data_IF_129047409103
#
_entry.id   IF_129047409103
#
_cell.length_a   1.000
_cell.length_b   1.000
_cell.length_c   1.000
_cell.angle_alpha   90.00
_cell.angle_beta   90.00
_cell.angle_gamma   90.00
#
_symmetry.space_group_name_H-M   'P 1'
#
loop_
_entity.id
_entity.type
_entity.pdbx_description
1 polymer ?
#
# COMPACT_ATOMS: atom_id res chain seq x y z
N UNK A 1 2.98 35.46 -11.22
CA UNK A 1 2.39 35.41 -9.44
C UNK A 1 3.33 34.50 -9.11
N UNK A 2 4.40 35.10 -7.91
CA UNK A 2 5.19 34.69 -7.21
C UNK A 2 4.73 34.01 -6.02
N UNK A 3 5.06 32.46 -5.89
CA UNK A 3 5.12 31.95 -4.47
C UNK A 3 6.64 31.67 -3.96
N UNK A 4 6.29 31.41 -2.43
CA UNK A 4 7.32 30.96 -1.76
C UNK A 4 7.90 29.01 -2.68
N UNK A 5 6.64 28.38 -2.14
CA UNK A 5 6.77 27.01 -2.67
C UNK A 5 6.16 26.70 -3.55
N UNK A 6 6.18 25.81 -4.87
CA UNK A 6 5.07 25.25 -5.81
C UNK A 6 5.02 23.89 -5.67
N UNK A 7 3.96 23.12 -5.07
CA UNK A 7 4.05 21.77 -5.25
C UNK A 7 3.42 21.27 -6.18
N UNK A 8 4.01 20.09 -7.07
CA UNK A 8 3.21 19.50 -8.30
C UNK A 8 3.33 18.28 -8.15
N UNK A 9 1.54 18.13 -8.16
CA UNK A 9 1.14 16.94 -8.01
C UNK A 9 0.33 16.78 -6.18
N UNK A 10 -0.83 16.45 -6.02
CA UNK A 10 -1.71 16.28 -4.56
C UNK A 10 -1.84 15.21 -4.00
N UNK A 11 -1.22 14.52 -4.42
CA UNK A 11 -1.19 13.09 -3.58
C UNK A 11 -0.92 13.31 -2.43
N UNK A 12 -0.96 12.45 -1.02
CA UNK A 12 -0.66 12.49 0.30
C UNK A 12 1.04 13.04 0.00
N UNK A 13 2.06 12.62 -0.51
CA UNK A 13 3.42 13.59 -0.07
C UNK A 13 3.34 14.81 -0.53
N UNK A 14 2.29 15.09 -1.68
CA UNK A 14 1.83 16.91 -1.82
C UNK A 14 1.29 17.51 -1.36
N UNK A 15 -0.16 17.22 -0.86
CA UNK A 15 -0.56 18.08 -0.09
C UNK A 15 -0.55 18.51 1.60
N UNK A 16 0.39 16.76 2.10
CA UNK A 16 1.50 17.03 3.08
C UNK A 16 2.30 18.21 3.01
N UNK A 17 3.04 18.24 2.14
CA UNK A 17 4.03 19.26 1.73
C UNK A 17 3.26 20.94 1.89
N UNK A 18 2.32 20.82 1.01
CA UNK A 18 1.93 21.93 0.82
C UNK A 18 1.03 22.45 2.11
N UNK A 19 0.25 21.94 3.01
CA UNK A 19 0.13 22.12 4.46
C UNK A 19 1.47 22.59 5.53
N UNK A 20 2.54 21.50 5.42
CA UNK A 20 3.32 21.64 6.17
C UNK A 20 4.23 22.98 5.96
N UNK A 21 4.68 23.41 4.59
CA UNK A 21 4.90 24.80 3.99
C UNK A 21 3.93 25.87 4.47
N UNK A 22 2.94 26.37 4.38
CA UNK A 22 1.64 27.09 4.68
C UNK A 22 1.79 27.11 6.68
N UNK A 23 2.19 26.31 6.86
CA UNK A 23 1.88 26.24 8.76
C UNK A 23 3.34 27.01 9.09
N UNK A 24 4.24 26.65 8.24
CA UNK A 24 5.69 27.67 8.79
C UNK A 24 5.58 29.26 7.80
N UNK A 25 4.46 28.98 7.19
CA UNK A 25 4.42 30.73 7.23
C UNK A 25 4.92 31.04 5.49
N UNK A 26 4.85 29.83 4.98
CA UNK A 26 5.25 29.90 3.26
C UNK A 26 4.07 30.07 2.35
N UNK A 27 3.88 31.24 1.22
CA UNK A 27 3.29 31.28 0.48
C UNK A 27 3.12 30.20 -0.66
N UNK A 28 1.82 29.38 -0.55
CA UNK A 28 2.26 28.17 -0.84
C UNK A 28 1.39 27.72 -2.61
N UNK A 29 1.54 27.31 -3.74
CA UNK A 29 0.62 26.80 -4.74
C UNK A 29 0.68 25.04 -4.59
N UNK A 30 -0.39 24.74 -4.81
CA UNK A 30 -0.42 22.97 -5.28
C UNK A 30 -1.11 22.92 -6.84
N UNK A 31 -0.35 22.18 -7.81
CA UNK A 31 -0.63 21.84 -9.04
C UNK A 31 -1.50 20.24 -9.09
N UNK A 32 -2.23 20.45 -9.05
CA UNK A 32 -3.05 19.03 -9.51
C UNK A 32 -4.08 19.13 -11.11
N UNK A 33 -3.72 18.15 -12.03
CA UNK A 33 -4.01 17.77 -12.85
C UNK A 33 -5.77 17.19 -13.21
N UNK A 34 -5.76 16.53 -11.93
CA UNK A 34 -6.77 15.41 -11.94
C UNK A 34 -7.86 15.85 -10.63
N UNK A 35 -7.98 14.73 -9.51
CA UNK A 35 -8.64 14.90 -8.80
C UNK A 35 -7.79 15.22 -7.69
N UNK A 36 -8.17 16.12 -6.45
CA UNK A 36 -7.01 16.62 -5.13
C UNK A 36 -6.90 15.55 -4.10
N UNK A 37 -5.98 14.63 -3.67
CA UNK A 37 -5.22 14.00 -3.18
C UNK A 37 -4.73 12.57 -3.62
N UNK A 38 -5.20 13.13 -5.38
CA UNK A 38 -3.96 12.05 -5.99
C UNK A 38 -4.71 10.35 -5.80
N UNK A 39 -3.54 9.41 -6.12
CA UNK A 39 -4.08 8.07 -6.77
C UNK A 39 -4.80 7.43 -5.33
N UNK A 40 -3.97 7.66 -4.21
CA UNK A 40 -4.45 7.08 -2.78
C UNK A 40 -5.71 7.35 -2.35
N UNK A 41 -6.21 8.38 -2.75
CA UNK A 41 -7.25 8.47 -1.91
C UNK A 41 -8.50 8.80 -3.16
N UNK A 42 -8.28 9.00 -4.65
CA UNK A 42 -9.12 8.58 -5.56
C UNK A 42 -9.20 7.53 -5.83
N UNK A 43 -8.00 6.70 -6.35
CA UNK A 43 -7.89 5.51 -7.43
C UNK A 43 -6.89 4.26 -6.83
N UNK A 44 -7.39 4.51 -5.58
CA UNK A 44 -5.85 3.89 -4.29
C UNK A 44 -6.40 2.99 -3.32
N UNK A 45 -5.45 3.38 -2.33
CA UNK A 45 -6.07 2.75 -0.73
C UNK A 45 -7.36 2.97 -0.22
N UNK A 46 -7.95 4.64 -0.60
CA UNK A 46 -9.22 4.50 0.22
C UNK A 46 -10.15 3.61 -0.69
N UNK A 47 -9.96 3.81 -1.74
CA UNK A 47 -12.20 3.35 -2.33
C UNK A 47 -11.45 1.72 -2.54
N UNK A 48 -10.44 1.03 -2.16
CA UNK A 48 -9.98 -0.36 -1.95
C UNK A 48 -10.48 -0.61 -0.86
N UNK A 49 -9.87 0.57 0.15
CA UNK A 49 -10.13 -0.34 1.62
C UNK A 49 -11.93 0.35 1.89
N UNK A 50 -12.48 0.91 1.07
CA UNK A 50 -14.26 0.82 1.21
C UNK A 50 -14.64 -0.33 0.61
N UNK A 51 -14.33 -0.87 -0.80
CA UNK A 51 -14.99 -1.78 -1.51
C UNK A 51 -14.53 -3.20 -0.35
N UNK A 52 -13.25 -3.50 -0.14
CA UNK A 52 -12.79 -4.47 1.21
C UNK A 52 -13.45 -4.64 2.22
N UNK A 53 -14.51 -3.15 2.60
CA UNK A 53 -14.98 -3.53 3.74
C UNK A 53 -16.29 -4.26 3.27
N UNK A 54 -17.04 -3.29 2.03
CA UNK A 54 -18.44 -4.08 1.80
C UNK A 54 -18.23 -5.53 1.52
N UNK A 55 -16.87 -6.01 1.29
CA UNK A 55 -16.90 -7.84 1.09
C UNK A 55 -16.95 -7.98 2.57
N UNK A 56 -16.39 -7.74 3.29
CA UNK A 56 -16.38 -8.19 4.73
C UNK A 56 -17.72 -8.36 5.26
N UNK A 57 -18.27 -6.90 5.05
CA UNK A 57 -19.78 -7.10 5.56
C UNK A 57 -20.83 -8.34 4.95
N UNK A 58 -20.82 -8.35 3.62
CA UNK A 58 -20.88 -9.32 2.71
C UNK A 58 -20.44 -10.74 3.38
N UNK A 59 -19.61 -11.05 3.52
CA UNK A 59 -18.78 -11.88 3.87
C UNK A 59 -19.49 -12.62 5.47
N UNK A 60 -19.66 -11.79 6.65
CA UNK A 60 -20.43 -11.96 7.77
C UNK A 60 -21.75 -12.14 7.74
N UNK A 61 -22.44 -11.53 6.63
CA UNK A 61 -24.17 -11.58 6.29
C UNK A 61 -24.51 -13.28 5.61
N UNK A 62 -23.14 -13.43 4.91
CA UNK A 62 -23.11 -15.21 4.44
C UNK A 62 -23.28 -16.12 5.92
N UNK A 63 -22.03 -15.61 6.47
CA UNK A 63 -21.98 -16.78 7.70
C UNK A 63 -22.78 -16.11 9.15
N UNK A 64 -23.82 -15.15 8.75
CA UNK A 64 -24.36 -14.87 10.34
C UNK A 64 -24.87 -16.02 11.06
N UNK A 65 -25.42 -17.29 10.60
CA UNK A 65 -25.66 -18.35 11.61
C UNK A 65 -24.39 -18.52 12.55
N UNK A 66 -23.41 -18.53 11.86
CA UNK A 66 -22.19 -18.34 13.25
C UNK A 66 -22.69 -17.81 14.14
N UNK A 67 -22.97 -16.82 14.52
CA UNK A 67 -23.48 -15.57 14.65
C UNK A 67 -24.38 -15.75 15.78
N UNK A 68 -25.66 -16.27 15.35
CA UNK A 68 -26.58 -16.72 16.14
C UNK A 68 -28.01 -15.88 15.17
N UNK A 69 -27.11 -15.52 13.97
CA UNK A 69 -28.23 -14.22 13.48
C UNK A 69 -29.11 -15.11 12.04
N UNK A 70 -29.90 -15.32 12.36
CA UNK A 70 -30.84 -15.54 11.04
C UNK A 70 -30.80 -14.26 10.09
N UNK A 71 -30.82 -15.07 8.96
CA UNK A 71 -30.80 -13.87 7.41
C UNK A 71 -32.25 -14.59 6.73
N UNK A 72 -33.43 -13.86 6.57
CA UNK A 72 -34.47 -14.11 5.56
C UNK A 72 -34.01 -14.39 4.28
N UNK A 73 -33.97 -15.23 3.26
CA UNK A 73 -33.72 -14.51 1.81
C UNK A 73 -32.38 -15.27 1.99
N UNK A 74 -31.96 -15.19 0.11
CA UNK A 74 -30.47 -14.88 -0.16
C UNK A 74 -29.82 -14.02 -0.06
N UNK A 75 -28.51 -13.35 0.66
CA UNK A 75 -27.88 -13.34 1.00
C UNK A 75 -26.78 -12.49 -0.64
N UNK A 76 -27.01 -11.57 -1.66
CA UNK A 76 -26.50 -11.36 -2.59
C UNK A 76 -25.54 -9.92 -2.81
N UNK A 77 -24.93 -9.92 -3.09
CA UNK A 77 -23.62 -8.37 -3.14
C UNK A 77 -24.39 -7.56 -4.58
N UNK A 78 -24.93 -6.42 -4.19
CA UNK A 78 -25.74 -5.36 -4.78
C UNK A 78 -24.36 -4.58 -5.69
N UNK A 79 -23.49 -5.25 -6.72
CA UNK A 79 -22.35 -4.77 -6.92
C UNK A 79 -21.99 -3.36 -7.36
N UNK A 80 -22.95 -2.70 -7.96
CA UNK A 80 -23.47 -1.09 -8.85
C UNK A 80 -22.86 -0.42 -7.21
N UNK A 81 -23.60 -1.01 -5.77
CA UNK A 81 -23.86 -0.11 -4.86
C UNK A 81 -22.72 -0.02 -4.23
N UNK A 82 -22.13 -1.14 -3.82
CA UNK A 82 -20.30 -1.18 -3.56
C UNK A 82 -19.63 -0.85 -4.45
N UNK A 83 -19.84 -0.10 -5.50
CA UNK A 83 -18.60 0.57 -6.55
C UNK A 83 -19.33 1.76 -5.97
N UNK A 84 -20.34 2.09 -6.09
CA UNK A 84 -21.18 3.64 -5.48
C UNK A 84 -20.29 4.25 -4.46
N UNK A 85 -20.50 3.16 -3.24
CA UNK A 85 -20.19 3.71 -1.90
C UNK A 85 -18.60 3.76 -1.98
N UNK A 86 -17.86 2.94 -2.61
CA UNK A 86 -16.22 3.21 -2.80
C UNK A 86 -16.10 4.48 -3.41
N UNK A 87 -16.79 4.98 -4.59
CA UNK A 87 -16.71 6.54 -5.19
C UNK A 87 -16.95 7.58 -4.09
N UNK A 88 -18.30 7.39 -3.82
CA UNK A 88 -18.78 8.62 -2.33
C UNK A 88 -17.55 8.72 -1.46
N UNK A 89 -17.11 7.69 -1.25
CA UNK A 89 -15.54 8.00 0.00
C UNK A 89 -14.65 8.30 -1.06
N UNK A 90 -14.38 8.09 -1.60
CA UNK A 90 -13.02 8.83 -2.61
C UNK A 90 -13.56 10.86 -2.69
N UNK A 91 -14.96 10.64 -3.31
CA UNK A 91 -14.77 11.98 -3.45
C UNK A 91 -14.96 12.80 -2.47
N UNK A 92 -15.65 12.35 -0.90
CA UNK A 92 -15.65 13.03 0.16
C UNK A 92 -14.10 13.31 0.85
N UNK A 93 -13.20 11.56 0.67
CA UNK A 93 -11.51 12.35 0.88
C UNK A 93 -11.25 13.25 0.34
N UNK A 94 -11.61 14.05 -0.99
CA UNK A 94 -10.84 14.71 -2.00
C UNK A 94 -11.62 16.18 -1.69
N UNK A 95 -12.60 16.33 -1.20
CA UNK A 95 -13.56 17.65 -0.90
C UNK A 95 -12.81 17.95 0.48
N UNK A 96 -12.65 16.65 1.09
CA UNK A 96 -11.43 17.18 2.32
C UNK A 96 -10.17 17.82 2.07
N UNK A 97 -9.32 16.97 1.17
CA UNK A 97 -8.54 17.66 0.60
C UNK A 97 -8.44 19.25 0.39
N UNK A 98 -9.48 19.38 -0.71
CA UNK A 98 -9.65 20.81 -0.54
C UNK A 98 -10.05 21.77 -0.21
N UNK A 99 -11.32 21.48 1.26
CA UNK A 99 -11.08 22.09 2.37
C UNK A 99 -9.92 22.28 2.99
N UNK A 100 -8.62 21.15 3.33
CA UNK A 100 -7.79 21.70 3.83
C UNK A 100 -6.50 22.50 3.05
N UNK A 101 -6.91 22.50 1.54
CA UNK A 101 -6.29 24.01 1.15
C UNK A 101 -6.86 24.96 1.39
N UNK A 102 -7.74 25.24 1.23
CA UNK A 102 -8.81 26.20 1.49
C UNK A 102 -8.19 26.94 2.97
N UNK A 103 -8.22 26.46 3.99
CA UNK A 103 -8.33 26.62 5.39
C UNK A 103 -7.07 27.08 5.69
N UNK A 104 -5.71 26.25 4.91
CA UNK A 104 -4.13 26.79 4.62
C UNK A 104 -4.12 28.05 3.87
N UNK A 105 -4.62 28.63 3.15
CA UNK A 105 -4.44 29.69 2.50
C UNK A 105 -3.56 29.14 0.99
N UNK A 106 -3.57 28.02 0.64
CA UNK A 106 -3.30 27.53 -0.35
C UNK A 106 -3.49 27.56 -1.74
N UNK A 107 -3.19 28.24 -2.61
CA UNK A 107 -3.37 28.22 -3.85
C UNK A 107 -4.03 26.56 -4.70
N UNK A 108 -4.54 26.46 -5.16
CA UNK A 108 -4.60 25.62 -5.90
C UNK A 108 -4.65 26.04 -7.75
N UNK A 109 -3.89 25.13 -8.22
CA UNK A 109 -3.72 25.56 -9.69
C UNK A 109 -4.24 23.96 -10.46
N UNK A 110 -5.04 24.47 -11.49
CA UNK A 110 -5.74 23.00 -11.69
C UNK A 110 -5.08 23.08 -13.22
N UNK A 111 -4.47 22.00 -13.79
CA UNK A 111 -3.35 21.64 -15.02
C UNK A 111 -2.61 20.68 -14.78
N UNK A 112 -1.87 20.26 -16.44
CA UNK A 112 -0.53 19.74 -16.00
C UNK A 112 0.52 21.06 -15.99
N UNK A 113 1.22 20.16 -14.39
CA UNK A 113 2.53 21.03 -14.37
C UNK A 113 3.54 20.66 -14.75
N UNK A 114 4.46 21.28 -15.49
CA UNK A 114 5.96 21.57 -15.87
C UNK A 114 7.05 22.34 -15.34
N UNK A 115 8.34 21.72 -14.98
CA UNK A 115 9.23 22.45 -14.85
C UNK A 115 9.78 23.69 -16.68
N UNK A 116 9.69 24.69 -16.51
CA UNK A 116 10.02 25.88 -17.34
C UNK A 116 11.25 26.66 -17.45
N UNK A 117 11.98 26.27 -16.37
CA UNK A 117 13.74 26.90 -15.95
C UNK A 117 13.39 27.17 -14.41
N UNK A 118 14.62 27.81 -14.33
CA UNK A 118 15.01 28.14 -12.44
C UNK A 118 14.09 28.98 -11.79
N UNK A 119 13.32 27.95 -10.84
CA UNK A 119 11.92 28.21 -10.31
C UNK A 119 11.21 28.93 -11.28
N UNK A 120 10.82 28.66 -12.03
CA UNK A 120 9.62 28.49 -13.18
C UNK A 120 8.94 26.75 -13.01
N UNK A 121 7.63 27.10 -13.17
CA UNK A 121 6.69 25.99 -12.87
C UNK A 121 5.37 26.60 -14.67
N UNK A 122 5.35 26.21 -15.36
CA UNK A 122 4.52 26.46 -16.43
C UNK A 122 3.00 25.17 -16.39
N UNK A 123 1.93 25.62 -16.24
CA UNK A 123 0.62 25.47 -16.38
C UNK A 123 0.11 25.84 -17.60
N UNK A 124 -0.54 24.94 -18.20
CA UNK A 124 -1.42 25.46 -19.50
C UNK A 124 -1.18 26.50 -20.16
N UNK A 125 0.60 26.64 -20.19
CA UNK A 125 0.96 27.94 -21.05
C UNK A 125 0.83 29.44 -19.92
N UNK A 126 0.76 29.06 -18.88
CA UNK A 126 0.97 30.31 -17.70
C UNK A 126 2.04 29.84 -16.80
N UNK A 127 2.95 30.57 -17.14
CA UNK A 127 4.33 30.46 -15.96
C UNK A 127 3.68 31.29 -14.70
N UNK A 128 3.94 30.34 -13.68
CA UNK A 128 4.74 30.66 -12.19
C UNK A 128 5.51 30.47 -11.72
N UNK A 129 6.17 31.34 -10.96
CA UNK A 129 7.47 31.46 -10.17
C UNK A 129 7.62 31.22 -8.68
N UNK A 130 8.33 30.57 -8.16
CA UNK A 130 8.43 29.96 -6.73
C UNK A 130 10.54 29.81 -6.37
N UNK A 131 10.28 30.09 -5.35
CA UNK A 131 11.78 30.53 -4.44
C UNK A 131 12.14 28.72 -4.41
N UNK A 132 11.21 27.72 -4.39
CA UNK A 132 11.70 25.99 -4.08
C UNK A 132 10.67 25.53 -4.63
N UNK A 133 10.76 24.35 -5.86
CA UNK A 133 9.64 23.70 -6.07
C UNK A 133 10.00 21.68 -5.82
N UNK A 134 8.52 21.69 -5.78
CA UNK A 134 8.29 19.98 -5.09
C UNK A 134 8.08 19.19 -5.94
N UNK A 135 8.07 18.57 -6.45
CA UNK A 135 7.92 17.12 -7.06
C UNK A 135 7.23 16.42 -6.50
N UNK A 136 6.04 15.82 -6.68
CA UNK A 136 5.16 14.66 -6.05
C UNK A 136 4.47 14.25 -7.00
N UNK A 137 4.50 13.65 -8.08
CA UNK A 137 3.77 13.45 -9.36
C UNK A 137 3.16 12.07 -9.20
N UNK A 138 3.99 11.35 -8.14
CA UNK A 138 3.20 10.07 -7.96
C UNK A 138 3.60 8.99 -9.01
N UNK A 139 3.06 7.78 -9.17
CA UNK A 139 2.93 6.95 -9.89
C UNK A 139 1.74 6.42 -10.58
N UNK A 140 1.99 5.11 -11.35
CA UNK A 140 0.53 5.02 -11.94
C UNK A 140 0.83 3.16 -12.15
N UNK A 141 -0.30 2.27 -12.70
CA UNK A 141 0.31 0.95 -13.12
C UNK A 141 0.98 0.71 -14.15
N UNK A 142 1.74 -0.12 -14.15
CA UNK A 142 3.27 -0.23 -15.04
C UNK A 142 2.34 -1.43 -16.33
N UNK A 143 2.73 -0.72 -17.46
CA UNK A 143 2.57 -1.86 -18.43
C UNK A 143 3.51 -2.50 -18.91
N UNK A 144 3.13 -4.19 -19.66
CA UNK A 144 4.04 -4.51 -19.76
C UNK A 144 4.13 -5.53 -21.00
N UNK A 145 4.96 -5.30 -21.73
CA UNK A 145 4.77 -5.45 -23.49
C UNK A 145 4.08 -6.81 -23.46
N UNK A 146 3.96 -8.03 -23.34
CA UNK A 146 3.16 -9.08 -22.90
C UNK A 146 2.16 -9.40 -22.80
N UNK A 147 1.11 -7.69 -21.96
CA UNK A 147 0.09 -8.06 -21.34
C UNK A 147 -0.26 -6.51 -20.65
N UNK A 148 -0.82 -6.19 -22.60
CA UNK A 148 -1.34 -5.06 -22.88
C UNK A 148 -3.04 -4.45 -21.82
N UNK A 149 -2.77 -3.27 -21.05
CA UNK A 149 -3.97 -3.03 -20.71
C UNK A 149 -4.70 -2.18 -21.70
N UNK A 150 -6.56 -3.04 -21.81
CA UNK A 150 -7.13 -2.61 -23.06
C UNK A 150 -8.19 -1.79 -21.83
N UNK A 151 -8.31 -1.88 -20.71
CA UNK A 151 -9.55 -1.21 -19.62
C UNK A 151 -11.06 -1.95 -19.45
N UNK A 152 -10.55 -3.44 -20.39
CA UNK A 152 -12.31 -4.13 -20.46
C UNK A 152 -11.86 -5.30 -20.12
N UNK A 153 -11.45 -5.90 -21.08
CA UNK A 153 -10.66 -7.38 -20.34
C UNK A 153 -9.03 -7.37 -19.29
N UNK A 154 -8.68 -6.53 -20.31
CA UNK A 154 -7.07 -6.51 -19.29
C UNK A 154 -6.94 -5.30 -18.73
N UNK A 155 -7.21 -5.22 -17.47
CA UNK A 155 -7.15 -3.63 -16.65
C UNK A 155 -6.03 -3.94 -15.68
N UNK A 156 -6.54 -2.55 -15.46
CA UNK A 156 -5.55 -2.12 -14.16
C UNK A 156 -6.08 -2.41 -13.16
N UNK A 157 -5.29 -1.42 -11.88
CA UNK A 157 -6.05 -1.11 -10.49
C UNK A 157 -7.03 -0.25 -10.24
N UNK A 158 -6.84 0.51 -11.37
CA UNK A 158 -8.02 1.66 -11.87
C UNK A 158 -9.34 1.21 -12.11
N UNK A 159 -9.17 0.23 -12.99
CA UNK A 159 -10.37 0.12 -13.69
C UNK A 159 -10.85 -1.23 -12.77
N UNK A 160 -10.18 -1.91 -12.12
CA UNK A 160 -10.94 -3.23 -10.79
C UNK A 160 -11.35 -2.56 -9.84
N UNK A 161 -11.77 -1.02 -9.87
CA UNK A 161 -11.86 -0.43 -8.77
C UNK A 161 -13.69 -0.18 -9.20
N UNK A 162 -13.98 -0.35 -10.23
CA UNK A 162 -14.73 0.36 -10.75
C UNK A 162 -15.77 -0.39 -12.20
N UNK A 163 -15.61 -1.78 -11.96
CA UNK A 163 -15.98 -2.54 -12.89
C UNK A 163 -17.37 -2.74 -13.07
N UNK A 164 -18.27 -2.71 -13.89
CA UNK A 164 -19.36 -2.14 -14.38
C UNK A 164 -20.49 -3.21 -13.78
N UNK A 165 -19.61 -4.89 -13.63
CA UNK A 165 -19.91 -5.76 -13.06
C UNK A 165 -19.36 -6.99 -12.31
N UNK A 166 -19.06 -7.69 -11.64
CA UNK A 166 -18.49 -8.84 -11.15
C UNK A 166 -18.51 -9.53 -12.40
N UNK A 167 -17.08 -9.88 -13.14
CA UNK A 167 -16.76 -11.06 -13.86
C UNK A 167 -17.06 -12.88 -13.25
N UNK A 168 -17.62 -13.94 -13.93
CA UNK A 168 -17.50 -14.78 -13.36
C UNK A 168 -16.11 -15.52 -12.77
N UNK A 169 -14.55 -15.12 -13.96
CA UNK A 169 -13.63 -15.64 -13.75
C UNK A 169 -12.99 -14.29 -13.87
N UNK A 170 -11.38 -14.35 -12.85
CA UNK A 170 -10.82 -13.38 -12.83
C UNK A 170 -8.93 -13.70 -12.49
N UNK A 171 -8.30 -13.81 -13.71
CA UNK A 171 -6.71 -13.84 -13.11
C UNK A 171 -5.97 -12.48 -12.62
N UNK A 172 -5.28 -12.32 -11.89
CA UNK A 172 -4.54 -11.52 -11.46
C UNK A 172 -2.93 -11.80 -11.26
N UNK A 173 -2.71 -10.89 -12.33
CA UNK A 173 -1.09 -11.36 -12.08
C UNK A 173 -0.37 -10.30 -11.22
N UNK A 174 0.38 -11.25 -10.90
CA UNK A 174 1.21 -9.86 -9.40
C UNK A 174 0.74 -10.17 -7.90
N UNK A 175 1.03 -10.67 -6.91
CA UNK A 175 0.82 -11.04 -5.54
C UNK A 175 1.15 -10.42 -4.37
N UNK A 176 1.81 -9.03 -4.98
CA UNK A 176 1.82 -7.70 -4.35
C UNK A 176 0.53 -7.71 -3.36
N UNK A 177 0.76 -6.22 -2.26
CA UNK A 177 -0.09 -6.15 -1.67
C UNK A 177 -1.67 -5.41 -2.50
N UNK A 178 -1.75 -5.06 -3.65
CA UNK A 178 -2.75 -4.24 -4.92
C UNK A 178 -3.22 -5.75 -5.28
N UNK A 179 -2.04 -6.54 -5.98
CA UNK A 179 -3.07 -7.75 -6.42
C UNK A 179 -3.62 -8.95 -5.65
N UNK A 180 -3.08 -8.73 -4.00
CA UNK A 180 -3.26 -10.08 -3.00
C UNK A 180 -4.69 -9.06 -2.46
N UNK A 181 -4.87 -7.81 -2.34
CA UNK A 181 -6.18 -7.17 -1.92
C UNK A 181 -7.24 -7.51 -3.18
N UNK A 182 -7.24 -6.81 -4.30
CA UNK A 182 -8.09 -7.29 -5.10
C UNK A 182 -8.44 -8.37 -5.41
N UNK A 183 -7.53 -9.63 -5.37
CA UNK A 183 -7.69 -10.97 -5.37
C UNK A 183 -8.81 -11.51 -4.33
N UNK A 184 -8.52 -11.04 -3.42
CA UNK A 184 -9.21 -11.07 -1.90
C UNK A 184 -10.36 -10.49 -2.09
N UNK A 185 -10.39 -9.26 -2.62
CA UNK A 185 -12.22 -8.73 -2.78
C UNK A 185 -12.91 -9.62 -3.79
N UNK A 186 -12.26 -9.87 -4.78
CA UNK A 186 -13.40 -10.55 -6.20
C UNK A 186 -13.55 -12.06 -5.74
N UNK A 187 -12.90 -12.66 -4.99
CA UNK A 187 -13.04 -13.71 -3.98
C UNK A 187 -14.09 -14.03 -3.66
N UNK A 188 -13.85 -12.77 -2.42
CA UNK A 188 -15.00 -12.61 -1.05
C UNK A 188 -16.52 -12.52 -1.99
N UNK A 189 -16.61 -11.57 -2.95
CA UNK A 189 -17.68 -11.85 -3.86
C UNK A 189 -18.22 -12.93 -4.66
N UNK A 190 -17.53 -13.74 -4.60
CA UNK A 190 -17.92 -15.12 -5.49
C UNK A 190 -17.14 -15.14 -6.58
N UNK A 191 -16.38 -14.08 -7.24
CA UNK A 191 -15.43 -14.28 -8.14
C UNK A 191 -14.51 -15.87 -8.35
N UNK A 192 -14.33 -16.61 -9.13
CA UNK A 192 -13.06 -17.51 -9.37
C UNK A 192 -12.27 -16.78 -9.48
N UNK A 193 -10.78 -16.71 -8.81
CA UNK A 193 -9.82 -15.99 -9.22
C UNK A 193 -8.59 -17.00 -8.85
N UNK A 194 -7.99 -16.56 -10.01
CA UNK A 194 -6.42 -17.27 -9.99
C UNK A 194 -5.61 -16.35 -9.75
N UNK A 195 -4.53 -16.38 -8.88
CA UNK A 195 -3.18 -15.42 -9.07
C UNK A 195 -2.41 -16.07 -9.16
N UNK A 196 -1.22 -15.39 -10.45
CA UNK A 196 -0.06 -15.89 -10.64
C UNK A 196 1.15 -14.87 -10.77
N UNK A 197 2.37 -15.41 -9.78
CA UNK A 197 3.39 -14.84 -8.93
C UNK A 197 4.60 -15.68 -9.39
N UNK A 198 5.36 -14.57 -9.80
CA UNK A 198 6.43 -14.67 -10.55
C UNK A 198 7.90 -15.35 -9.42
N UNK A 199 7.32 -14.69 -8.13
CA UNK A 199 8.47 -15.27 -7.45
C UNK A 199 8.17 -16.38 -6.69
N UNK A 200 9.10 -17.05 -5.76
CA UNK A 200 8.56 -18.23 -5.56
C UNK A 200 7.54 -18.56 -4.29
N UNK A 201 7.28 -17.43 -3.77
CA UNK A 201 6.21 -17.27 -2.49
C UNK A 201 5.24 -15.99 -2.90
N UNK A 202 3.80 -16.43 -2.18
CA UNK A 202 2.79 -15.13 -2.39
C UNK A 202 3.67 -14.21 -1.97
N UNK A 203 3.10 -12.77 -2.11
CA UNK A 203 3.57 -11.51 -0.97
C UNK A 203 5.27 -11.86 -0.81
N UNK A 204 5.82 -11.28 -2.08
CA UNK A 204 7.05 -11.77 -2.15
C UNK A 204 8.26 -10.85 -0.77
N UNK A 205 7.36 -10.03 -0.73
CA UNK A 205 8.71 -8.79 0.07
C UNK A 205 7.61 -9.35 1.73
N UNK A 206 7.10 -10.06 2.08
CA UNK A 206 6.29 -10.57 3.43
C UNK A 206 7.36 -11.86 3.66
N UNK A 207 7.26 -11.69 5.38
CA UNK A 207 7.94 -13.32 5.91
C UNK A 207 7.48 -14.02 5.15
N UNK A 208 8.01 -15.56 5.30
CA UNK A 208 7.41 -17.01 4.97
C UNK A 208 6.09 -17.62 5.26
N UNK A 209 6.73 -17.48 6.29
CA UNK A 209 5.20 -18.02 7.39
C UNK A 209 3.97 -17.02 7.21
N UNK A 210 4.24 -15.23 6.99
CA UNK A 210 3.43 -14.84 6.85
C UNK A 210 2.66 -15.17 5.46
N UNK A 211 3.11 -15.22 4.45
CA UNK A 211 3.24 -15.50 2.91
C UNK A 211 2.38 -17.07 2.88
N UNK A 212 3.29 -18.03 3.56
CA UNK A 212 2.07 -19.60 3.40
C UNK A 212 0.67 -19.55 4.10
N UNK A 213 1.05 -18.93 5.40
CA UNK A 213 -0.24 -18.54 5.99
C UNK A 213 -1.55 -17.92 4.99
N UNK A 214 -1.08 -16.90 3.83
CA UNK A 214 -2.48 -16.19 3.31
C UNK A 214 -1.95 -16.82 1.57
N UNK A 215 -1.49 -17.55 1.72
CA UNK A 215 -1.65 -18.88 0.63
C UNK A 215 -2.53 -20.14 0.94
N UNK A 216 -3.01 -20.42 2.30
CA UNK A 216 -3.63 -21.57 2.87
C UNK A 216 -5.35 -20.65 2.67
N UNK A 217 -5.28 -19.32 3.35
CA UNK A 217 -6.60 -18.74 3.50
C UNK A 217 -6.83 -18.40 1.92
N UNK A 218 -6.38 -17.59 0.87
CA UNK A 218 -6.56 -17.90 -0.25
C UNK A 218 -6.87 -19.30 -0.87
N UNK A 219 -6.57 -20.34 -0.66
CA UNK A 219 -7.22 -21.44 -0.65
C UNK A 219 -9.07 -21.95 -0.06
N UNK A 220 -8.46 -21.97 1.13
CA UNK A 220 -10.01 -21.38 1.88
C UNK A 220 -11.23 -20.59 1.16
N UNK A 221 -10.82 -19.74 0.65
CA UNK A 221 -11.76 -18.55 -0.08
C UNK A 221 -12.31 -19.67 -2.05
N UNK A 222 -11.10 -20.19 -2.11
CA UNK A 222 -11.52 -21.48 -3.36
C UNK A 222 -10.60 -20.29 -4.48
N UNK A 223 -9.96 -19.49 -3.94
CA UNK A 223 -9.09 -18.99 -4.97
C UNK A 223 -7.74 -20.07 -5.46
N UNK A 224 -7.32 -20.03 -6.47
CA UNK A 224 -5.96 -20.55 -7.10
C UNK A 224 -4.97 -19.89 -6.87
N UNK A 225 -3.29 -20.14 -6.45
CA UNK A 225 -2.30 -19.56 -6.26
C UNK A 225 -1.32 -20.29 -7.24
N UNK A 226 -0.68 -19.87 -8.04
CA UNK A 226 0.41 -20.10 -8.92
C UNK A 226 1.56 -19.56 -8.47
N UNK A 227 2.20 -20.02 -7.71
CA UNK A 227 4.00 -19.57 -7.32
C UNK A 227 4.70 -19.56 -8.27
N UNK A 228 6.03 -18.93 -8.56
CA UNK A 228 7.26 -19.87 -9.53
C UNK A 228 6.67 -19.64 -10.91
N UNK A 229 5.59 -18.96 -11.39
CA UNK A 229 4.58 -19.03 -12.63
C UNK A 229 5.33 -18.05 -13.02
N UNK A 230 5.58 -17.81 -14.68
CA UNK A 230 5.62 -16.69 -15.74
C UNK A 230 4.72 -16.27 -16.52
N UNK A 231 4.12 -15.33 -17.05
CA UNK A 231 3.06 -14.82 -17.70
C UNK A 231 3.81 -14.74 -18.67
N UNK A 232 3.58 -15.27 -20.01
CA UNK A 232 4.35 -15.23 -21.72
C UNK A 232 3.98 -14.43 -22.01
N UNK A 233 2.62 -14.14 -22.71
CA UNK A 233 1.47 -13.80 -22.97
C UNK A 233 0.11 -13.66 -22.77
N UNK A 234 -0.45 -12.15 -22.77
CA UNK A 234 -2.13 -12.23 -22.79
C UNK A 234 -2.54 -11.48 -24.33
N UNK A 235 -3.51 -12.29 -24.69
CA UNK A 235 -4.30 -12.22 -25.52
C UNK A 235 -5.80 -12.15 -25.14
N UNK A 236 -6.62 -11.99 -26.09
CA UNK A 236 -8.11 -11.54 -26.04
C UNK A 236 -8.82 -11.81 -27.65
N UNK A 237 -9.39 -13.03 -27.00
CA UNK A 237 -10.53 -13.62 -28.12
C UNK A 237 -11.51 -14.12 -27.74
N UNK A 238 -12.51 -13.93 -29.10
CA UNK A 238 -14.13 -14.54 -28.49
C UNK A 238 -14.57 -13.69 -27.06
N UNK A 239 -14.16 -12.85 -26.50
CA UNK A 239 -14.46 -12.13 -25.30
C UNK A 239 -13.58 -12.49 -24.27
N UNK A 240 -12.68 -13.56 -24.13
CA UNK A 240 -12.48 -13.93 -22.93
C UNK A 240 -10.95 -13.91 -22.93
N UNK A 241 -10.13 -13.83 -22.35
CA UNK A 241 -8.48 -13.59 -22.18
C UNK A 241 -8.17 -15.03 -21.90
N UNK A 242 -6.99 -15.09 -22.62
CA UNK A 242 -6.09 -16.25 -22.81
C UNK A 242 -4.28 -15.73 -22.34
N UNK A 243 -4.44 -16.44 -21.02
CA UNK A 243 -3.49 -16.35 -20.37
C UNK A 243 -2.20 -17.26 -20.53
N UNK A 244 -1.01 -17.47 -21.35
CA UNK A 244 0.12 -18.44 -21.64
C UNK A 244 1.13 -18.02 -20.68
N UNK A 245 1.41 -19.22 -19.59
CA UNK A 245 1.88 -19.40 -18.27
C UNK A 245 3.16 -20.09 -18.74
N UNK A 246 3.95 -20.14 -18.31
CA UNK A 246 5.06 -21.11 -17.49
C UNK A 246 5.40 -21.30 -16.18
N UNK A 247 5.32 -22.47 -15.86
CA UNK A 247 5.61 -22.57 -13.86
C UNK A 247 5.97 -24.24 -14.14
N UNK A 248 5.54 -24.96 -12.90
CA UNK A 248 6.65 -25.96 -12.39
C UNK A 248 6.12 -27.21 -13.30
N UNK A 249 4.72 -27.07 -13.31
CA UNK A 249 4.11 -28.40 -14.48
C UNK A 249 4.05 -27.81 -16.14
N UNK A 250 4.93 -26.82 -16.43
CA UNK A 250 5.45 -26.41 -17.56
C UNK A 250 4.31 -25.44 -18.52
N UNK A 251 4.48 -25.34 -19.40
CA UNK A 251 4.02 -24.30 -20.29
C UNK A 251 1.99 -24.34 -20.66
N UNK A 252 1.14 -23.86 -20.38
CA UNK A 252 -0.20 -24.02 -20.60
C UNK A 252 -0.89 -22.46 -20.22
N UNK A 253 -1.97 -22.72 -21.03
CA UNK A 253 -2.94 -21.79 -21.25
C UNK A 253 -3.98 -21.51 -20.41
N UNK A 254 -3.74 -20.70 -19.50
CA UNK A 254 -5.34 -20.31 -18.74
C UNK A 254 -6.25 -19.18 -19.57
N UNK A 255 -7.72 -19.60 -18.95
CA UNK A 255 -8.78 -18.36 -19.66
C UNK A 255 -9.17 -17.97 -18.56
N UNK A 256 -9.92 -16.47 -18.35
CA UNK A 256 -10.37 -15.95 -17.51
C UNK A 256 -11.32 -14.55 -18.50
N UNK A 257 -12.60 -14.38 -17.84
CA UNK A 257 -13.28 -13.10 -18.39
C UNK A 257 -12.61 -12.20 -17.89
N UNK A 258 -11.39 -11.80 -17.12
CA UNK A 258 -10.87 -10.70 -16.81
C UNK A 258 -9.76 -10.51 -16.75
N UNK A 259 -8.14 -10.29 -16.94
CA UNK A 259 -7.04 -10.14 -16.20
C UNK A 259 -6.51 -9.28 -15.89
N UNK A 260 -6.09 -8.64 -14.61
CA UNK A 260 -5.82 -7.88 -13.56
C UNK A 260 -4.25 -8.02 -13.34
N UNK A 261 -3.65 -6.53 -14.04
CA UNK A 261 -2.18 -6.81 -14.33
C UNK A 261 -1.97 -5.89 -12.86
N UNK A 262 -1.41 -6.35 -12.10
CA UNK A 262 -0.76 -6.27 -10.77
C UNK A 262 0.80 -6.04 -10.33
N UNK A 263 1.64 -5.86 -11.53
CA UNK A 263 3.04 -6.32 -11.55
C UNK A 263 3.45 -5.02 -11.31
N UNK A 264 3.25 -4.49 -10.02
CA UNK A 264 4.05 -2.93 -10.02
C UNK A 264 3.44 -1.51 -10.58
N UNK A 265 4.05 -0.26 -10.36
CA UNK A 265 3.94 0.46 -11.05
C UNK A 265 4.96 1.31 -11.54
N UNK A 266 4.74 2.22 -12.07
CA UNK A 266 5.81 3.49 -12.86
C UNK A 266 5.76 4.53 -12.59
N UNK A 267 6.57 5.26 -12.36
CA UNK A 267 6.92 6.92 -12.14
C UNK A 267 6.63 7.72 -12.60
N UNK A 268 5.80 8.67 -12.17
CA UNK A 268 5.07 10.01 -13.39
C UNK A 268 6.20 10.97 -13.51
N UNK A 269 7.32 10.90 -14.72
CA UNK A 269 8.37 11.85 -14.64
C UNK A 269 8.86 12.00 -15.94
N UNK A 270 7.47 11.57 -17.03
CA UNK A 270 7.28 12.15 -17.92
C UNK A 270 7.49 13.16 -18.65
N UNK A 271 7.56 14.05 -19.26
CA UNK A 271 6.98 15.87 -19.79
C UNK A 271 7.15 16.57 -18.07
N UNK A 272 7.93 16.54 -17.24
CA UNK A 272 7.86 17.33 -16.43
C UNK A 272 8.73 18.49 -16.52
N UNK A 273 9.75 18.35 -17.48
CA UNK A 273 10.79 19.19 -17.86
C UNK A 273 12.30 18.65 -16.68
N UNK A 274 12.48 17.36 -16.29
CA UNK A 274 13.49 17.14 -15.69
C UNK A 274 14.79 17.36 -17.21
N UNK A 275 14.48 16.87 -18.20
CA UNK A 275 15.71 16.92 -19.24
C UNK A 275 15.97 18.42 -19.25
N UNK A 276 15.58 18.97 -19.55
CA UNK A 276 16.06 20.67 -19.60
C UNK A 276 16.18 21.42 -18.48
N UNK A 277 16.06 20.83 -17.19
CA UNK A 277 16.71 21.10 -15.94
C UNK A 277 18.37 20.06 -15.51
N UNK A 278 18.33 19.63 -16.76
CA UNK A 278 19.70 18.68 -16.14
C UNK A 278 19.22 17.67 -14.98
N UNK A 279 18.10 17.28 -14.42
CA UNK A 279 18.31 16.44 -13.42
C UNK A 279 18.10 14.90 -13.58
N UNK A 280 19.15 14.38 -12.84
CA UNK A 280 19.16 12.99 -13.27
C UNK A 280 18.36 12.29 -12.63
N UNK A 281 18.06 11.24 -13.51
CA UNK A 281 17.15 9.78 -13.63
C UNK A 281 17.97 8.72 -13.18
N UNK A 282 17.63 7.98 -12.37
CA UNK A 282 18.05 6.60 -12.30
C UNK A 282 16.97 5.27 -13.01
N UNK A 283 17.12 4.49 -13.83
CA UNK A 283 15.69 3.40 -14.30
C UNK A 283 14.65 4.59 -14.47
N UNK A 284 13.73 4.44 -13.41
CA UNK A 284 12.59 5.69 -13.57
C UNK A 284 12.29 6.22 -11.91
N UNK A 285 13.28 6.77 -11.46
CA UNK A 285 13.52 7.08 -10.36
C UNK A 285 14.49 8.81 -10.15
N UNK A 286 14.06 9.97 -9.75
CA UNK A 286 14.87 10.85 -9.58
C UNK A 286 15.83 10.96 -8.54
N UNK A 287 16.93 11.57 -8.74
CA UNK A 287 18.38 11.02 -7.91
C UNK A 287 17.83 12.43 -7.13
N UNK A 288 17.65 12.20 -5.21
CA UNK A 288 17.90 12.85 -4.83
C UNK A 288 18.74 12.84 -3.59
N UNK A 289 19.15 13.77 -3.00
CA UNK A 289 19.80 13.59 -2.25
C UNK A 289 19.52 13.60 -0.54
N UNK A 290 19.86 13.70 0.92
CA UNK A 290 19.04 12.79 2.05
C UNK A 290 18.04 14.26 2.45
N UNK A 291 17.83 15.16 1.68
CA UNK A 291 16.95 16.45 2.23
C UNK A 291 16.42 16.39 0.76
N UNK A 292 15.96 15.34 -0.22
CA UNK A 292 15.45 15.56 -1.19
C UNK A 292 15.67 16.26 -1.86
N UNK A 293 16.40 16.91 -2.09
CA UNK A 293 16.72 17.83 -3.62
C UNK A 293 17.81 17.13 -4.70
N UNK A 294 17.25 17.55 -5.47
CA UNK A 294 17.78 16.63 -7.18
C UNK A 294 18.95 17.73 -7.44
N UNK A 295 19.29 17.31 -8.67
CA UNK A 295 20.86 17.85 -9.06
C UNK A 295 20.23 19.54 -9.69
N UNK A 296 19.24 20.38 -9.49
CA UNK A 296 19.02 21.10 -10.08
C UNK A 296 18.30 21.71 -8.80
N UNK A 297 19.18 23.06 -8.49
CA UNK A 297 19.12 23.97 -7.31
C UNK A 297 17.24 24.36 -7.09
N UNK A 298 16.78 24.46 -5.69
CA UNK A 298 15.57 24.70 -5.75
C UNK A 298 14.65 23.90 -6.50
N UNK A 299 14.78 22.77 -6.48
CA UNK A 299 14.44 21.89 -7.03
C UNK A 299 14.26 20.36 -5.95
N UNK A 300 13.02 19.59 -5.83
CA UNK A 300 13.56 18.77 -4.67
C UNK A 300 12.35 17.54 -5.31
N UNK A 301 12.24 16.77 -5.13
CA UNK A 301 11.35 15.46 -5.03
C UNK A 301 11.27 14.44 -4.13
N UNK A 302 9.63 14.04 -3.85
CA UNK A 302 9.52 13.25 -2.77
C UNK A 302 8.38 11.97 -3.49
N UNK A 303 7.85 10.90 -2.70
CA UNK A 303 7.34 9.69 -2.39
C UNK A 303 7.36 9.09 -4.03
N UNK A 304 6.51 8.14 -4.74
CA UNK A 304 6.82 7.47 -5.49
C UNK A 304 7.64 7.89 -6.89
N UNK A 305 8.18 8.76 -6.94
CA UNK A 305 9.07 9.07 -7.92
C UNK A 305 10.55 9.19 -7.50
N UNK A 306 10.82 8.63 -6.36
CA UNK A 306 12.17 9.06 -5.79
C UNK A 306 12.40 7.36 -5.26
N UNK A 307 13.66 6.63 -5.16
CA UNK A 307 14.05 5.26 -4.65
C UNK A 307 13.69 4.86 -3.47
N UNK A 308 11.93 5.39 -2.66
CA UNK A 308 11.77 4.63 -1.80
C UNK A 308 10.72 4.24 -1.69
N UNK A 309 10.33 3.38 -0.79
CA UNK A 309 9.26 2.75 -0.35
C UNK A 309 7.81 3.54 -0.69
N UNK A 310 7.17 3.32 -2.20
CA UNK A 310 6.07 3.70 -2.77
C UNK A 310 4.83 3.48 -1.85
N UNK A 311 4.76 4.09 -0.59
CA UNK A 311 3.72 4.00 0.66
C UNK A 311 3.56 5.90 0.41
N UNK A 312 1.88 5.62 1.14
CA UNK A 312 1.44 7.07 1.13
C UNK A 312 1.85 7.72 2.36
N UNK A 313 2.45 7.06 3.64
CA UNK A 313 3.07 7.34 4.59
C UNK A 313 4.21 7.59 4.32
N UNK A 314 5.24 7.01 3.59
CA UNK A 314 6.50 7.57 3.42
C UNK A 314 5.95 9.09 2.56
N UNK A 315 5.77 8.31 1.50
CA UNK A 315 5.77 10.31 0.43
C UNK A 315 5.08 11.46 1.55
N UNK A 316 4.87 10.95 3.10
CA UNK A 316 3.96 12.37 3.78
C UNK A 316 5.40 12.71 4.62
N UNK A 317 5.83 11.48 5.11
CA UNK A 317 7.06 11.97 6.10
C UNK A 317 8.09 12.92 5.65
N UNK A 318 8.51 12.01 3.94
CA UNK A 318 9.80 12.71 3.06
C UNK A 318 9.16 14.20 3.23
N UNK A 319 7.80 14.09 2.38
CA UNK A 319 7.32 15.42 2.13
C UNK A 319 7.35 16.37 3.88
N UNK A 320 7.53 16.02 4.75
CA UNK A 320 7.45 17.30 6.15
C UNK A 320 9.44 17.64 6.09
N UNK A 321 10.19 16.31 5.91
CA UNK A 321 11.16 16.62 6.09
C UNK A 321 11.74 17.31 4.82
N UNK A 322 11.22 17.11 3.81
CA UNK A 322 11.74 18.23 2.93
C UNK A 322 11.39 19.85 2.99
N UNK A 323 10.02 19.85 3.41
CA UNK A 323 9.55 21.19 3.51
C UNK A 323 10.46 21.99 4.75
N UNK A 324 10.48 21.17 5.72
CA UNK A 324 11.52 22.00 7.20
C UNK A 324 12.48 22.26 6.85
N UNK A 325 13.24 21.68 6.04
CA UNK A 325 14.42 21.76 5.60
C UNK A 325 14.51 22.82 4.72
N UNK A 326 13.74 22.88 3.49
CA UNK A 326 13.39 24.22 2.48
C UNK A 326 12.77 25.39 3.52
N UNK A 327 12.41 25.55 4.56
CA UNK A 327 12.45 26.33 5.65
C UNK A 327 13.48 27.15 6.60
N UNK A 328 14.29 26.23 6.68
CA UNK A 328 15.86 26.51 6.67
C UNK A 328 15.65 25.54 8.72
N UNK A 329 14.97 24.47 8.72
CA UNK A 329 14.22 23.54 10.02
C UNK A 329 15.99 22.46 9.92
N UNK A 330 16.39 22.07 10.46
CA UNK A 330 16.86 20.56 11.07
C UNK A 330 15.83 19.76 11.40
N UNK A 331 15.25 18.99 10.99
CA UNK A 331 14.46 17.73 10.51
C UNK A 331 15.25 16.59 10.83
N UNK A 332 14.37 15.97 11.52
CA UNK A 332 14.60 14.26 11.71
C UNK A 332 15.14 13.64 10.67
N UNK A 333 15.97 12.68 10.24
CA UNK A 333 15.63 11.89 9.15
C UNK A 333 14.63 10.99 8.95
N UNK A 334 14.29 10.27 7.94
CA UNK A 334 13.56 9.59 7.28
C UNK A 334 13.77 8.34 8.14
N UNK A 335 13.65 7.46 8.77
CA UNK A 335 14.09 6.04 9.04
C UNK A 335 13.06 5.02 8.12
N UNK A 336 13.91 4.59 7.32
CA UNK A 336 13.36 3.99 6.14
C UNK A 336 13.48 2.52 6.51
N UNK A 337 14.13 1.89 7.69
CA UNK A 337 14.15 0.67 8.52
C UNK A 337 13.31 0.31 9.54
N UNK A 338 12.57 1.38 9.53
CA UNK A 338 11.11 0.95 10.14
C UNK A 338 9.73 1.76 9.60
N UNK A 339 9.96 1.40 8.94
CA UNK A 339 8.65 1.45 7.53
C UNK A 339 7.77 0.57 8.04
N UNK A 340 6.41 0.99 8.48
CA UNK A 340 5.26 -0.39 8.58
C UNK A 340 4.64 -0.67 7.01
N UNK A 341 4.16 -1.74 6.88
CA UNK A 341 3.81 -2.21 5.26
C UNK A 341 2.22 -2.96 6.26
N UNK A 342 1.00 -2.30 5.64
CA UNK A 342 -0.16 -3.60 5.75
C UNK A 342 -0.61 -3.92 4.65
N UNK A 343 -1.06 -4.76 4.50
CA UNK A 343 -2.07 -5.59 3.69
C UNK A 343 -2.89 -5.71 4.36
N UNK A 344 -4.21 -5.41 3.20
CA UNK A 344 -5.89 -5.43 3.85
C UNK A 344 -6.68 -6.32 3.18
N UNK A 345 -5.96 -7.66 3.10
CA UNK A 345 -6.84 -8.79 2.68
C UNK A 345 -7.52 -9.68 4.22
N UNK A 346 -8.09 -10.52 3.93
CA UNK A 346 -8.91 -11.30 4.75
C UNK A 346 -8.46 -12.90 5.17
N UNK A 347 -7.38 -13.04 6.07
CA UNK A 347 -6.81 -12.26 7.31
C UNK A 347 -5.69 -11.21 6.53
N UNK A 348 -5.73 -10.11 7.47
CA UNK A 348 -5.36 -8.64 7.23
C UNK A 348 -3.38 -8.85 7.29
N UNK A 349 -2.27 -8.06 6.69
CA UNK A 349 -1.29 -8.71 6.83
C UNK A 349 -0.78 -7.19 7.31
N UNK A 350 0.48 -7.37 8.41
CA UNK A 350 1.32 -6.58 8.84
C UNK A 350 2.58 -6.54 9.70
N UNK A 351 3.28 -5.68 8.75
CA UNK A 351 4.87 -6.16 9.08
C UNK A 351 5.81 -4.64 9.20
N UNK A 352 6.67 -4.73 9.62
CA UNK A 352 7.72 -3.78 9.79
C UNK A 352 9.00 -4.52 10.27
N UNK A 353 10.17 -3.40 9.81
CA UNK A 353 11.53 -4.40 9.74
C UNK A 353 11.78 -5.68 8.92
N UNK A 354 12.81 -6.16 9.39
CA UNK A 354 13.63 -7.25 9.38
C UNK A 354 12.72 -8.41 9.31
N UNK A 355 12.58 -9.35 7.83
CA UNK A 355 11.99 -10.79 7.96
C UNK A 355 13.31 -11.47 8.37
N UNK A 356 12.12 -12.68 8.83
CA UNK A 356 13.00 -13.60 9.45
C UNK A 356 14.46 -14.50 8.40
N UNK A 357 13.95 -14.47 7.23
CA UNK A 357 14.48 -14.84 5.96
C UNK A 357 15.69 -13.84 5.96
N UNK A 358 15.77 -12.62 5.76
CA UNK A 358 16.28 -11.58 5.64
C UNK A 358 17.99 -11.49 6.46
N UNK A 359 17.26 -11.53 8.29
CA UNK A 359 17.84 -12.04 9.19
C UNK A 359 18.82 -13.12 9.04
N UNK A 360 18.47 -14.60 8.52
CA UNK A 360 19.89 -15.19 7.93
C UNK A 360 20.32 -14.84 6.81
N UNK A 361 19.98 -14.32 5.88
CA UNK A 361 20.68 -13.95 4.72
C UNK A 361 21.54 -12.77 4.82
N UNK A 362 21.70 -12.29 6.18
CA UNK A 362 22.63 -11.14 6.43
C UNK A 362 23.73 -11.72 7.72
N UNK A 363 23.41 -12.83 8.18
CA UNK A 363 23.96 -13.31 9.14
C UNK A 363 23.69 -13.02 10.41
N UNK A 364 22.91 -12.70 10.73
CA UNK A 364 22.53 -12.09 12.21
C UNK A 364 21.65 -12.80 12.89
N UNK A 365 22.28 -12.94 14.06
CA UNK A 365 21.44 -14.24 15.33
C UNK A 365 20.46 -13.46 15.95
N UNK A 366 19.64 -14.34 15.74
CA UNK A 366 18.37 -13.78 16.03
C UNK A 366 17.40 -14.61 16.97
N UNK A 367 16.39 -14.37 17.93
CA UNK A 367 15.55 -14.88 18.20
C UNK A 367 14.36 -15.03 17.89
N UNK A 368 13.51 -15.48 17.65
CA UNK A 368 11.84 -15.51 17.66
C UNK A 368 10.87 -16.25 18.53
N UNK A 369 9.90 -14.92 18.69
CA UNK A 369 8.66 -14.86 19.20
C UNK A 369 7.86 -14.80 18.56
N UNK A 370 6.80 -16.21 18.93
CA UNK A 370 5.60 -16.40 17.64
C UNK A 370 4.45 -16.65 18.57
N UNK A 371 2.83 -15.95 18.80
CA UNK A 371 1.69 -16.34 19.48
C UNK A 371 0.89 -16.59 18.48
N UNK A 372 0.34 -17.48 18.17
CA UNK A 372 -0.94 -17.92 17.15
C UNK A 372 -2.45 -17.56 17.72
N UNK A 373 -3.04 -16.73 16.63
CA UNK A 373 -4.33 -16.49 17.40
C UNK A 373 -5.43 -17.70 17.59
N UNK A 374 -5.11 -18.55 17.17
CA UNK A 374 -6.06 -20.13 17.95
C UNK A 374 -5.73 -19.99 19.59
N UNK A 375 -4.82 -19.66 19.85
CA UNK A 375 -4.66 -19.12 21.83
C UNK A 375 -5.14 -18.01 22.26
N UNK A 376 -5.70 -16.70 21.47
CA UNK A 376 -6.17 -16.02 21.52
C UNK A 376 -7.70 -16.20 22.37
N UNK A 377 -7.95 -15.68 23.61
CA UNK A 377 -8.95 -15.45 23.85
C UNK A 377 -10.36 -14.38 23.04
N UNK A 378 -9.80 -12.94 22.63
CA UNK A 378 -10.31 -12.47 21.61
C UNK A 378 -10.64 -12.74 20.47
N UNK A 379 -9.22 -13.56 19.68
CA UNK A 379 -9.97 -14.11 18.65
C UNK A 379 -10.84 -15.16 18.66
N UNK A 380 -10.98 -15.77 19.74
CA UNK A 380 -11.74 -17.25 19.73
C UNK A 380 -13.24 -16.31 19.99
N UNK A 381 -13.32 -15.50 20.76
CA UNK A 381 -14.42 -15.06 20.95
C UNK A 381 -15.14 -14.07 19.76
N UNK A 382 -13.92 -13.61 18.86
CA UNK A 382 -14.43 -12.75 17.66
C UNK A 382 -14.79 -13.95 16.44
N UNK A 383 -14.48 -15.28 16.62
CA UNK A 383 -14.59 -15.64 15.53
C UNK A 383 -13.21 -16.05 14.37
N UNK A 384 -12.34 -15.03 14.71
CA UNK A 384 -11.56 -14.91 13.89
C UNK A 384 -10.09 -15.15 14.08
N UNK A 385 -9.87 -16.91 14.39
CA UNK A 385 -8.47 -17.54 14.57
C UNK A 385 -7.42 -17.62 13.73
N UNK A 386 -7.49 -17.62 12.75
CA UNK A 386 -6.34 -17.43 11.40
C UNK A 386 -5.46 -16.39 11.80
N UNK A 387 -4.08 -17.21 11.68
CA UNK A 387 -3.11 -16.07 12.04
C UNK A 387 -2.13 -16.63 13.37
N UNK A 388 -1.26 -15.29 13.42
CA UNK A 388 -0.25 -15.27 14.34
C UNK A 388 -0.01 -13.70 14.31
N UNK A 389 1.06 -13.35 15.67
CA UNK A 389 2.02 -12.74 15.78
C UNK A 389 3.83 -13.05 15.56
N UNK A 390 4.60 -12.73 15.01
CA UNK A 390 5.97 -13.34 15.16
C UNK A 390 6.31 -12.00 15.10
N UNK A 391 7.26 -11.95 15.99
CA UNK A 391 8.65 -11.34 16.79
C UNK A 391 9.62 -11.38 16.40
N UNK A 392 11.32 -10.66 15.59
CA UNK A 392 12.14 -10.97 15.50
C UNK A 392 13.58 -10.12 16.65
N UNK A 393 13.74 -10.53 17.41
CA UNK A 393 14.55 -10.15 18.15
C UNK A 393 16.16 -10.32 17.91
N UNK A 394 17.59 -9.25 18.19
CA UNK A 394 18.85 -9.23 18.11
C UNK A 394 19.42 -9.95 19.24
N UNK A 395 20.34 -10.55 19.36
CA UNK A 395 21.36 -10.53 20.26
C UNK A 395 20.86 -9.98 21.43
N UNK A 396 20.71 -8.36 21.45
CA UNK A 396 20.80 -7.41 22.51
C UNK A 396 19.16 -7.46 22.99
N UNK A 397 18.39 -8.56 22.57
CA UNK A 397 16.90 -8.72 22.83
C UNK A 397 16.24 -7.21 22.46
N UNK A 398 16.47 -6.36 21.35
CA UNK A 398 16.10 -5.24 20.73
C UNK A 398 15.41 -5.90 19.23
N UNK A 399 13.99 -5.35 19.20
CA UNK A 399 12.82 -5.65 17.90
C UNK A 399 13.55 -5.14 16.84
N UNK A 400 13.63 -6.46 15.91
CA UNK A 400 14.75 -5.96 14.67
C UNK A 400 13.09 -6.53 13.63
N UNK A 401 12.53 -7.10 13.96
CA UNK A 401 11.27 -6.83 12.81
C UNK A 401 10.05 -7.84 13.64
N UNK A 402 8.83 -7.52 13.03
CA UNK A 402 7.62 -7.46 13.43
C UNK A 402 6.55 -8.12 12.21
N UNK A 403 5.99 -9.23 12.38
CA UNK A 403 5.26 -9.89 11.08
C UNK A 403 3.78 -10.60 11.38
N UNK A 404 2.96 -9.67 11.23
CA UNK A 404 1.57 -10.36 11.45
C UNK A 404 0.58 -10.80 10.21
N UNK A 405 0.17 -11.42 10.85
CA UNK A 405 -1.36 -12.13 10.13
C UNK A 405 -2.40 -12.50 10.83
N UNK A 406 -3.80 -11.72 10.69
CA UNK A 406 -4.77 -11.84 11.66
C UNK A 406 -5.70 -10.94 11.13
N UNK A 407 -6.74 -11.10 12.06
CA UNK A 407 -7.88 -9.67 12.25
C UNK A 407 -7.11 -8.51 12.52
N UNK A 408 -7.44 -7.51 12.24
CA UNK A 408 -7.48 -6.30 12.82
C UNK A 408 -5.51 -6.03 12.77
N UNK A 409 -4.71 -6.55 12.57
CA UNK A 409 -3.42 -6.70 12.40
C UNK A 409 -3.21 -5.45 12.40
N UNK A 410 -3.28 -4.62 11.34
CA UNK A 410 -2.95 -3.54 10.48
C UNK A 410 -3.07 -2.42 11.45
N UNK A 411 -4.19 -2.45 12.87
CA UNK A 411 -4.53 -1.75 13.65
C UNK A 411 -3.25 -1.53 14.73
N UNK A 412 -2.83 -2.61 15.32
CA UNK A 412 -2.07 -3.40 15.97
C UNK A 412 -0.76 -2.91 15.48
N UNK A 413 0.02 -2.61 14.19
CA UNK A 413 1.24 -2.48 13.85
C UNK A 413 2.14 -1.39 14.69
N UNK A 414 1.16 -0.50 14.89
CA UNK A 414 1.91 0.91 16.04
C UNK A 414 2.43 0.70 16.50
N UNK A 415 2.23 0.28 17.50
CA UNK A 415 3.27 -0.86 19.12
C UNK A 415 4.77 -1.22 18.44
N UNK A 416 4.35 -2.58 17.75
CA UNK A 416 5.71 -2.66 17.40
C UNK A 416 6.88 -1.73 16.03
N UNK A 417 6.02 -0.90 15.53
CA UNK A 417 6.97 0.34 14.80
C UNK A 417 7.19 1.31 15.95
N UNK A 418 6.95 1.63 16.62
CA UNK A 418 7.58 2.48 17.71
C UNK A 418 8.79 1.92 18.95
N UNK A 419 8.04 0.14 19.01
CA UNK A 419 9.04 -0.70 19.70
C UNK A 419 10.40 -0.36 19.02
N UNK A 420 10.44 -0.76 17.60
CA UNK A 420 11.61 -1.14 17.13
C UNK A 420 12.52 0.21 16.79
N UNK A 421 11.75 1.52 16.52
CA UNK A 421 12.29 2.91 16.22
C UNK A 421 12.61 3.36 17.39
N UNK A 422 12.60 2.62 18.87
CA UNK A 422 13.33 2.99 19.89
C UNK A 422 14.27 2.28 20.50
N UNK A 423 14.74 0.84 19.62
CA UNK A 423 15.49 -0.63 20.25
C UNK A 423 14.90 -0.91 21.43
N UNK A 424 13.36 -1.07 21.76
CA UNK A 424 12.58 -1.66 22.77
C UNK A 424 13.11 -3.27 22.82
N UNK A 425 13.19 -3.69 24.26
CA UNK A 425 13.73 -5.19 24.46
C UNK A 425 12.16 -6.05 24.31
N UNK A 426 12.53 -7.35 24.06
CA UNK A 426 11.61 -8.22 24.17
C UNK A 426 10.87 -8.38 26.15
N UNK A 427 11.94 -8.47 26.57
CA UNK A 427 11.60 -8.19 28.27
C UNK A 427 10.58 -6.81 28.59
N UNK A 428 10.63 -5.47 27.77
CA UNK A 428 10.07 -4.27 28.12
C UNK A 428 8.68 -5.00 27.21
N UNK A 429 7.97 -5.03 26.11
CA UNK A 429 7.25 -5.20 25.53
C UNK A 429 6.78 -6.49 26.57
N UNK A 430 7.26 -7.34 26.60
CA UNK A 430 6.44 -8.45 28.03
C UNK A 430 5.74 -8.36 29.14
N UNK A 431 6.78 -7.26 29.96
CA UNK A 431 6.41 -6.27 31.24
C UNK A 431 5.21 -5.21 31.03
N UNK A 432 5.07 -5.27 29.35
CA UNK A 432 4.29 -4.10 28.99
C UNK A 432 2.85 -4.52 29.84
N UNK A 433 2.17 -3.77 30.41
CA UNK A 433 0.54 -4.49 30.79
C UNK A 433 -0.31 -4.66 29.13
N UNK A 434 -1.29 -5.32 29.03
CA UNK A 434 -2.10 -4.85 27.58
C UNK A 434 -3.23 -5.23 28.21
N UNK A 435 -4.25 -4.32 27.71
CA UNK A 435 -5.80 -5.01 28.12
C UNK A 435 -5.98 -6.00 27.55
N UNK A 436 -6.82 -6.61 28.77
CA UNK A 436 -7.99 -7.81 28.23
C UNK A 436 -9.38 -7.57 27.92
N UNK A 437 -10.02 -8.49 27.10
CA UNK A 437 -8.97 -8.93 26.10
C UNK A 437 -9.07 -8.19 25.21
N UNK A 438 -7.57 -8.52 24.35
CA UNK A 438 -7.27 -7.78 23.02
C UNK A 438 -6.59 -8.59 22.17
N UNK A 439 -6.53 -8.21 21.00
CA UNK A 439 -5.75 -8.79 19.83
C UNK A 439 -3.88 -8.44 20.00
N UNK A 440 -3.97 -7.04 20.94
CA UNK A 440 -2.88 -7.02 21.26
C UNK A 440 -2.17 -7.90 22.33
N UNK A 441 -2.68 -8.41 23.51
CA UNK A 441 -1.86 -9.70 24.16
C UNK A 441 -1.13 -10.40 23.21
N UNK A 442 -1.42 -10.48 22.14
CA UNK A 442 -0.61 -11.34 21.12
C UNK A 442 1.48 -11.27 20.98
N UNK A 443 1.00 -9.29 21.36
CA UNK A 443 2.81 -9.09 20.96
C UNK A 443 3.40 -9.74 21.97
N UNK A 444 2.43 -9.06 23.29
CA UNK A 444 3.37 -9.69 24.42
C UNK A 444 3.56 -10.86 24.78
N UNK A 445 2.43 -12.48 24.38
CA UNK A 445 2.88 -13.49 24.29
C UNK A 445 3.78 -13.77 23.49
N UNK A 446 4.13 -13.43 22.32
CA UNK A 446 5.15 -13.35 21.05
C UNK A 446 6.76 -13.13 21.57
N UNK A 447 6.35 -11.65 22.77
CA UNK A 447 7.63 -11.70 23.56
C UNK A 447 8.39 -12.45 24.75
N UNK A 448 6.98 -12.84 25.33
CA UNK A 448 7.50 -14.13 26.07
C UNK A 448 7.59 -15.25 25.70
N UNK A 449 7.45 -15.80 24.33
CA UNK A 449 7.89 -16.88 23.58
C UNK A 449 8.80 -16.64 23.17
N UNK A 450 10.01 -15.69 23.11
CA UNK A 450 10.89 -15.11 22.27
C UNK A 450 12.26 -15.61 23.79
N UNK A 451 11.38 -14.94 24.96
CA UNK A 451 12.60 -15.32 25.89
C UNK A 451 12.19 -16.89 26.60
N UNK A 452 11.07 -17.59 25.94
CA UNK A 452 11.22 -18.98 26.22
C UNK A 452 10.00 -19.30 27.74
N UNK A 453 9.44 -18.32 27.59
CA UNK A 453 8.40 -17.67 29.43
C UNK A 453 6.62 -17.40 28.70
N UNK A 454 6.69 -17.55 27.69
CA UNK A 454 5.30 -18.04 27.30
C UNK A 454 4.47 -18.68 28.26
N UNK A 455 3.31 -18.37 28.51
CA UNK A 455 2.54 -18.89 29.64
C UNK A 455 0.89 -19.96 28.84
N UNK A 456 0.56 -18.90 27.51
CA UNK A 456 -0.58 -19.24 26.91
C UNK A 456 0.03 -20.07 25.42
N UNK A 457 1.17 -20.74 25.58
CA UNK A 457 1.40 -21.42 24.58
C UNK A 457 1.75 -22.99 24.76
#
# INVERSE_FOLDING_TARGET
MKYDIIVIGSGPGGYVAAIRASQLGKKVAIVEKAELGGVCLNWGCIPTKALLKSAQVYTYCKNAAHYGVAIEGDVKPDWEKVVARSRTVADTMSKGVAFLMKKNNIDIIAGFGHLAGEGKVEVDGTIYEADAVILATGARPRQMPFMQVDGKHVISSKEALTLPALPQSMIVVGSGAIGSEFACLYASMGVKVTVIEYMPQMMPLEDEEVAKTMERAFRKMRATVLTSTTVKNVSVADGQCHVDIEGKKGAETLTADVVLSAVGVKSNIENIGLEEMGITVERDKIVVDEHYQTSAAGVYAIGDIIATPALAHVASAEAIHCVEHICGLTPDAVDYSTIPSCVFTSPEVASVGMTEQQAREKGIEYKVGRFPFTASGKATAAGDRDGFVKLIFDESEKLIGAHMIGATVTEMLGEPTLAKRLGITAHAIAKTIHSHPTMHEGIMEAAESAMGAAIHL
#
